data_IF_632308785919
#
_entry.id   IF_632308785919
#
_cell.length_a   1.000
_cell.length_b   1.000
_cell.length_c   1.000
_cell.angle_alpha   90.00
_cell.angle_beta   90.00
_cell.angle_gamma   90.00
#
_symmetry.space_group_name_H-M   'P 1'
#
loop_
_entity.id
_entity.type
_entity.pdbx_description
1 polymer ?
#
# COMPACT_ATOMS: atom_id res chain seq x y z
N UNK A 1 11.44 -32.16 -17.89
CA UNK A 1 12.09 -31.25 -16.83
C UNK A 1 11.23 -29.97 -16.72
N UNK A 2 10.50 -29.96 -17.22
CA UNK A 2 9.81 -28.22 -17.46
C UNK A 2 8.75 -27.89 -16.31
N UNK A 3 7.88 -29.19 -16.02
CA UNK A 3 7.05 -29.15 -14.86
C UNK A 3 7.56 -28.79 -13.57
N UNK A 4 9.12 -29.54 -12.93
CA UNK A 4 9.75 -28.75 -11.99
C UNK A 4 10.34 -27.22 -12.25
N UNK A 5 10.47 -26.71 -13.44
CA UNK A 5 11.08 -25.61 -13.44
C UNK A 5 9.64 -24.14 -12.78
N UNK A 6 8.42 -24.61 -12.83
CA UNK A 6 7.18 -23.74 -12.98
C UNK A 6 6.51 -24.03 -11.55
N UNK A 7 7.33 -25.24 -10.75
CA UNK A 7 6.27 -25.61 -9.29
C UNK A 7 6.96 -24.86 -7.95
N UNK A 8 8.35 -25.29 -8.31
CA UNK A 8 8.62 -24.31 -7.11
C UNK A 8 10.63 -23.71 -7.57
N UNK A 9 10.66 -22.34 -7.92
CA UNK A 9 11.54 -21.56 -8.17
C UNK A 9 13.18 -21.52 -7.67
N UNK A 10 12.60 -21.92 -6.10
CA UNK A 10 14.01 -21.90 -5.52
C UNK A 10 14.61 -23.31 -5.47
N UNK A 11 14.25 -24.38 -6.36
CA UNK A 11 14.87 -25.33 -6.46
C UNK A 11 15.95 -25.41 -7.25
N UNK A 12 16.11 -24.00 -8.18
CA UNK A 12 16.85 -24.09 -9.32
C UNK A 12 18.33 -23.94 -8.42
N UNK A 13 19.00 -23.02 -7.61
CA UNK A 13 20.27 -23.33 -6.76
C UNK A 13 20.42 -25.35 -6.59
N UNK A 14 19.56 -25.82 -6.26
CA UNK A 14 19.74 -27.16 -5.78
C UNK A 14 19.92 -28.11 -6.58
N UNK A 15 19.38 -27.80 -7.75
CA UNK A 15 20.45 -28.31 -9.63
C UNK A 15 21.02 -28.24 -9.91
N UNK A 16 21.69 -27.02 -10.13
CA UNK A 16 22.93 -26.64 -10.27
C UNK A 16 23.99 -26.97 -9.47
N UNK A 17 23.79 -27.48 -8.40
CA UNK A 17 25.01 -27.96 -7.38
C UNK A 17 24.43 -29.74 -7.29
N UNK A 18 23.21 -29.62 -7.25
CA UNK A 18 23.17 -31.28 -7.45
C UNK A 18 24.09 -31.93 -8.91
N UNK A 19 23.79 -31.77 -10.17
CA UNK A 19 24.58 -31.66 -11.34
C UNK A 19 25.77 -31.24 -10.69
N UNK A 20 26.28 -30.47 -10.29
CA UNK A 20 27.43 -30.04 -9.97
C UNK A 20 28.38 -31.17 -8.89
N UNK A 21 27.78 -31.80 -7.93
CA UNK A 21 27.98 -32.97 -7.04
C UNK A 21 27.79 -34.23 -7.45
N UNK A 22 26.92 -34.55 -8.30
CA UNK A 22 26.47 -35.96 -9.00
C UNK A 22 27.29 -36.06 -10.52
N UNK A 23 27.50 -35.14 -11.11
CA UNK A 23 27.05 -35.28 -12.64
C UNK A 23 28.92 -35.14 -12.92
N UNK A 24 29.39 -33.96 -12.66
CA UNK A 24 30.86 -33.50 -12.60
C UNK A 24 31.35 -33.49 -11.61
N UNK A 25 31.14 -34.07 -10.34
CA UNK A 25 32.01 -35.02 -9.47
C UNK A 25 32.40 -36.37 -9.26
N UNK A 26 31.79 -36.87 -10.58
CA UNK A 26 32.11 -38.57 -10.92
C UNK A 26 31.10 -39.25 -9.50
N UNK A 27 30.30 -38.98 -8.40
CA UNK A 27 29.69 -39.21 -7.00
C UNK A 27 29.01 -40.70 -8.08
N UNK A 28 28.21 -40.56 -9.07
CA UNK A 28 27.59 -41.70 -9.59
C UNK A 28 28.59 -42.53 -9.70
N UNK A 29 29.39 -42.66 -10.80
CA UNK A 29 30.39 -43.55 -11.36
C UNK A 29 31.29 -44.33 -9.63
N UNK A 30 31.56 -43.30 -8.94
CA UNK A 30 32.26 -43.35 -7.33
C UNK A 30 31.05 -44.59 -6.72
N UNK A 31 29.78 -44.21 -7.18
CA UNK A 31 28.98 -45.32 -5.95
C UNK A 31 28.69 -46.34 -7.03
N UNK A 32 28.80 -46.67 -8.30
CA UNK A 32 28.88 -47.86 -9.43
C UNK A 32 29.86 -48.85 -8.84
N UNK A 33 31.50 -48.26 -8.30
CA UNK A 33 31.94 -49.17 -7.83
C UNK A 33 32.19 -49.59 -6.57
N UNK A 34 31.43 -49.59 -5.68
CA UNK A 34 30.61 -49.91 -4.39
C UNK A 34 30.23 -51.00 -4.54
N UNK A 35 29.88 -52.01 -3.13
CA UNK A 35 29.45 -53.04 -3.23
C UNK A 35 27.44 -52.61 -3.07
N UNK A 36 26.56 -53.31 -3.07
CA UNK A 36 25.10 -53.48 -3.50
C UNK A 36 24.52 -53.17 -1.51
N UNK A 37 26.04 -53.53 -0.89
CA UNK A 37 25.43 -53.15 0.60
C UNK A 37 25.51 -51.73 1.31
N UNK A 38 26.89 -51.82 0.66
CA UNK A 38 27.41 -50.15 0.96
C UNK A 38 26.63 -48.92 0.05
N UNK A 39 26.15 -49.57 -0.87
CA UNK A 39 25.49 -48.82 -1.59
C UNK A 39 24.25 -48.07 -1.17
N UNK A 40 23.22 -49.02 -0.67
CA UNK A 40 22.28 -49.06 0.06
C UNK A 40 22.51 -48.39 1.14
N UNK A 41 23.85 -48.79 1.83
CA UNK A 41 23.43 -48.03 3.12
C UNK A 41 23.58 -46.77 2.96
N UNK A 42 24.69 -46.21 1.59
CA UNK A 42 24.51 -44.68 1.23
C UNK A 42 23.83 -43.96 1.39
N UNK A 43 22.91 -44.74 0.56
CA UNK A 43 21.57 -44.03 -0.39
C UNK A 43 20.76 -43.86 0.69
N UNK A 44 20.29 -44.68 1.88
CA UNK A 44 19.31 -45.01 3.02
C UNK A 44 19.92 -43.69 4.04
N UNK A 45 21.20 -42.98 4.16
CA UNK A 45 21.40 -41.79 4.63
C UNK A 45 21.37 -40.81 4.22
N UNK A 46 21.50 -40.88 2.87
CA UNK A 46 21.03 -39.78 2.05
C UNK A 46 19.80 -38.99 1.84
N UNK A 47 18.77 -40.38 1.87
CA UNK A 47 17.07 -39.63 2.18
C UNK A 47 17.14 -39.42 3.22
N UNK A 48 18.01 -40.29 4.38
CA UNK A 48 17.33 -39.84 5.63
C UNK A 48 17.70 -38.12 5.99
N UNK A 49 18.76 -38.11 5.21
CA UNK A 49 19.22 -36.83 5.11
C UNK A 49 18.21 -35.31 4.62
N UNK A 50 18.34 -36.06 3.65
CA UNK A 50 16.96 -34.97 2.40
C UNK A 50 16.01 -35.00 3.14
N UNK A 51 15.06 -36.02 4.08
CA UNK A 51 13.67 -35.49 4.32
C UNK A 51 14.03 -34.73 5.68
N UNK A 52 15.33 -34.62 6.61
CA UNK A 52 15.97 -33.59 7.80
C UNK A 52 15.43 -32.25 6.81
N UNK A 53 16.38 -32.87 6.24
CA UNK A 53 16.22 -30.89 5.19
C UNK A 53 15.05 -29.78 4.52
N UNK A 54 14.14 -31.08 3.95
CA UNK A 54 13.02 -30.73 3.55
C UNK A 54 11.83 -30.78 4.95
N UNK A 55 11.84 -31.17 5.83
CA UNK A 55 11.42 -30.54 6.88
C UNK A 55 11.57 -29.57 7.82
N UNK A 56 13.12 -29.41 7.62
CA UNK A 56 13.27 -28.00 8.09
C UNK A 56 12.82 -26.66 7.53
N UNK A 57 13.30 -26.98 5.88
CA UNK A 57 12.52 -25.76 5.11
C UNK A 57 11.81 -25.47 5.01
N UNK A 58 10.43 -26.82 5.31
CA UNK A 58 9.08 -26.53 5.37
C UNK A 58 8.58 -25.74 6.62
N UNK A 59 9.54 -26.13 8.21
CA UNK A 59 9.18 -25.28 9.35
C UNK A 59 9.78 -23.83 9.09
N UNK A 60 10.63 -23.68 7.91
CA UNK A 60 11.24 -22.17 8.05
C UNK A 60 10.63 -21.77 7.06
N UNK A 61 9.35 -22.22 5.84
CA UNK A 61 8.63 -21.20 5.73
C UNK A 61 7.43 -21.17 6.29
N UNK A 62 6.68 -21.99 6.87
CA UNK A 62 5.86 -22.02 7.99
C UNK A 62 5.77 -20.81 8.63
N UNK A 63 7.30 -20.45 9.24
CA UNK A 63 7.31 -19.46 10.18
C UNK A 63 7.51 -18.55 9.34
N UNK A 64 7.91 -18.21 8.56
CA UNK A 64 8.30 -17.00 7.57
C UNK A 64 6.67 -16.40 7.22
N UNK A 65 5.69 -17.70 6.60
CA UNK A 65 4.47 -17.02 6.32
C UNK A 65 3.62 -16.57 7.52
N UNK A 66 3.38 -17.39 9.06
CA UNK A 66 3.53 -16.15 10.17
C UNK A 66 3.99 -14.82 10.26
N UNK A 67 4.87 -14.74 9.79
CA UNK A 67 5.59 -13.59 10.43
C UNK A 67 4.95 -12.17 9.42
N UNK A 68 5.07 -12.73 8.47
CA UNK A 68 4.69 -11.63 7.39
C UNK A 68 2.98 -11.51 7.68
N UNK A 69 2.25 -12.32 7.97
CA UNK A 69 0.88 -12.31 8.86
C UNK A 69 0.36 -11.62 9.97
N UNK A 70 1.35 -11.89 10.98
CA UNK A 70 1.68 -11.13 12.03
C UNK A 70 2.12 -9.54 11.70
N UNK A 71 3.22 -9.42 10.40
CA UNK A 71 3.23 -8.14 10.09
C UNK A 71 2.10 -7.39 9.59
N UNK A 72 1.38 -7.78 8.60
CA UNK A 72 0.37 -7.50 7.62
C UNK A 72 -0.55 -7.15 8.75
N UNK A 73 -1.11 -7.88 9.82
CA UNK A 73 -2.24 -7.67 10.79
C UNK A 73 -1.88 -6.29 11.59
N UNK A 74 -0.27 -6.05 12.30
CA UNK A 74 0.06 -5.00 12.74
C UNK A 74 -0.21 -3.68 11.84
N UNK A 75 0.38 -4.09 11.06
CA UNK A 75 -0.40 -2.74 9.91
C UNK A 75 -1.31 -2.15 9.19
N UNK A 76 -1.98 -3.05 9.44
CA UNK A 76 -3.67 -3.31 9.28
C UNK A 76 -4.50 -2.14 10.40
N UNK A 77 -4.13 -2.89 11.79
CA UNK A 77 -4.13 -2.14 12.90
C UNK A 77 -3.68 -0.40 12.91
N UNK A 78 -2.32 -0.43 13.06
CA UNK A 78 -2.04 0.86 12.66
C UNK A 78 -2.82 1.70 12.05
N UNK A 79 -2.71 1.52 10.81
CA UNK A 79 -3.69 2.44 9.51
C UNK A 79 -5.17 2.32 10.11
N UNK A 80 -5.76 1.21 10.99
CA UNK A 80 -7.05 1.51 11.53
C UNK A 80 -7.02 3.11 12.77
N UNK A 81 -5.73 2.28 13.18
CA UNK A 81 -5.95 3.96 14.39
C UNK A 81 -5.64 5.13 13.70
N UNK A 82 -5.02 5.12 12.84
CA UNK A 82 -4.26 7.01 11.91
C UNK A 82 -5.70 7.31 11.34
N UNK A 83 -6.85 6.53 10.90
CA UNK A 83 -7.68 6.83 10.24
C UNK A 83 -8.85 7.39 11.08
N UNK A 84 -9.22 6.67 12.43
CA UNK A 84 -9.78 6.87 13.59
C UNK A 84 -9.37 7.89 14.06
N UNK A 85 -7.95 8.49 14.02
CA UNK A 85 -7.37 9.67 14.77
C UNK A 85 -7.92 10.84 13.48
N UNK A 86 -7.33 10.39 12.46
CA UNK A 86 -7.63 11.73 11.74
C UNK A 86 -9.46 11.61 11.80
N UNK A 87 -10.42 10.75 11.44
CA UNK A 87 -11.84 11.29 11.60
C UNK A 87 -12.43 11.98 12.77
N UNK A 88 -11.93 11.75 13.86
CA UNK A 88 -11.77 11.93 15.11
C UNK A 88 -11.43 13.58 14.59
N UNK A 89 -10.37 14.28 14.37
CA UNK A 89 -9.86 15.39 13.74
C UNK A 89 -10.37 16.08 12.97
N UNK A 90 -11.35 15.38 11.73
CA UNK A 90 -12.17 16.43 11.47
C UNK A 90 -13.68 16.15 11.73
N UNK A 91 -13.98 15.86 13.10
CA UNK A 91 -15.17 15.62 13.33
C UNK A 91 -14.96 17.10 14.55
N UNK A 92 -13.86 16.68 15.33
CA UNK A 92 -13.83 18.26 15.84
C UNK A 92 -13.71 19.34 15.08
N UNK A 93 -12.80 19.26 14.06
CA UNK A 93 -13.03 20.47 12.86
C UNK A 93 -14.67 21.57 12.26
N UNK A 94 -15.53 20.30 12.11
CA UNK A 94 -16.58 20.14 11.82
C UNK A 94 -17.53 20.53 12.99
N UNK A 95 -17.22 20.28 14.30
CA UNK A 95 -17.94 21.22 14.97
C UNK A 95 -17.38 21.85 15.64
N UNK A 96 -16.58 22.90 15.41
CA UNK A 96 -15.92 24.30 15.07
C UNK A 96 -16.54 25.26 14.85
N UNK A 97 -16.97 24.65 13.61
CA UNK A 97 -17.84 25.58 12.39
C UNK A 97 -19.22 25.39 12.78
N UNK A 98 -19.83 24.56 13.86
CA UNK A 98 -20.81 24.83 14.36
C UNK A 98 -21.94 25.60 13.95
N UNK A 99 -23.13 26.18 14.08
CA UNK A 99 -23.90 26.94 13.63
C UNK A 99 -24.03 27.69 12.22
N UNK A 100 -22.37 28.07 12.19
CA UNK A 100 -22.84 29.66 11.24
C UNK A 100 -22.20 28.51 9.93
N UNK A 101 -21.62 27.15 9.69
CA UNK A 101 -21.82 26.36 8.45
C UNK A 101 -20.62 26.76 7.63
N UNK A 102 -20.33 26.31 6.70
CA UNK A 102 -19.19 26.41 5.46
C UNK A 102 -20.13 27.49 4.17
N UNK A 103 -18.77 28.45 4.14
CA UNK A 103 -18.94 29.32 3.48
C UNK A 103 -18.55 29.42 2.51
N UNK A 104 -19.45 29.80 1.21
CA UNK A 104 -19.33 29.69 0.02
C UNK A 104 -19.62 30.63 -1.11
N UNK A 105 -19.57 31.62 -0.23
CA UNK A 105 -19.22 32.70 -1.40
C UNK A 105 -18.82 34.11 -0.38
N UNK A 106 -18.36 35.12 -1.55
CA UNK A 106 -17.56 35.74 -1.06
C UNK A 106 -19.02 36.74 -0.34
N UNK A 107 -19.87 37.25 -0.69
CA UNK A 107 -20.97 37.61 0.24
C UNK A 107 -21.43 37.39 1.30
N UNK A 108 -21.28 35.80 1.30
CA UNK A 108 -21.42 34.98 2.77
C UNK A 108 -20.33 35.26 3.71
N UNK A 109 -19.14 35.26 3.19
CA UNK A 109 -18.27 35.26 3.66
C UNK A 109 -18.14 37.36 4.79
N UNK A 110 -18.12 38.28 3.43
CA UNK A 110 -18.52 39.46 4.15
C UNK A 110 -19.66 39.70 5.01
N UNK A 111 -20.81 39.31 4.92
CA UNK A 111 -21.90 38.75 5.92
C UNK A 111 -21.71 38.38 6.94
N UNK A 112 -20.96 37.08 7.08
CA UNK A 112 -20.49 36.10 8.30
C UNK A 112 -19.67 36.91 9.23
N UNK A 113 -18.51 37.62 8.65
CA UNK A 113 -17.86 38.84 10.06
C UNK A 113 -18.74 40.07 10.24
N UNK A 114 -19.53 40.78 9.50
CA UNK A 114 -20.01 42.01 9.65
C UNK A 114 -20.59 42.10 11.29
N UNK A 115 -20.44 42.80 11.89
CA UNK A 115 -20.85 42.76 13.21
C UNK A 115 -20.47 42.00 14.69
N UNK A 116 -19.27 41.27 13.71
CA UNK A 116 -18.76 40.06 14.80
C UNK A 116 -17.50 41.24 15.52
N UNK A 117 -17.44 40.69 16.56
CA UNK A 117 -15.97 41.43 17.23
C UNK A 117 -14.67 40.84 16.26
N UNK A 118 -13.48 41.25 16.08
CA UNK A 118 -12.41 41.20 15.40
C UNK A 118 -11.99 39.78 15.46
N UNK A 119 -12.10 39.54 17.01
CA UNK A 119 -11.13 37.91 17.44
C UNK A 119 -11.86 36.70 16.81
N UNK A 120 -13.13 36.75 17.31
CA UNK A 120 -13.97 36.25 16.88
C UNK A 120 -14.36 35.64 15.11
N UNK A 121 -14.08 36.52 14.53
CA UNK A 121 -14.01 36.81 12.64
C UNK A 121 -12.67 36.08 12.27
N UNK A 122 -12.37 36.48 13.16
CA UNK A 122 -10.31 35.58 13.12
C UNK A 122 -10.91 34.33 13.41
N UNK A 123 -11.24 34.05 14.64
CA UNK A 123 -11.33 32.22 15.06
C UNK A 123 -12.12 32.01 13.34
N UNK A 124 -13.60 32.48 13.49
CA UNK A 124 -14.60 32.04 12.27
C UNK A 124 -13.34 31.79 10.91
N UNK A 125 -12.81 32.85 10.25
CA UNK A 125 -12.02 32.62 8.83
C UNK A 125 -10.95 31.74 9.61
N UNK A 126 -10.02 31.01 10.42
CA UNK A 126 -9.46 30.16 10.40
C UNK A 126 -9.93 28.96 10.59
N UNK A 127 -11.62 28.65 11.30
CA UNK A 127 -12.29 27.66 11.36
C UNK A 127 -12.54 27.07 9.68
N UNK A 128 -13.03 28.24 9.27
CA UNK A 128 -12.99 27.48 7.71
C UNK A 128 -12.43 27.36 6.90
N UNK A 129 -10.58 28.09 6.72
CA UNK A 129 -9.46 27.55 5.75
C UNK A 129 -9.26 26.05 6.91
N UNK A 130 -9.05 26.07 8.25
CA UNK A 130 -9.20 24.33 8.60
C UNK A 130 -9.58 23.44 7.99
N UNK A 131 -11.27 23.49 7.93
CA UNK A 131 -12.06 22.66 7.26
C UNK A 131 -11.63 22.13 6.23
N UNK A 132 -11.45 23.67 5.07
CA UNK A 132 -11.42 23.39 3.94
C UNK A 132 -10.21 22.93 3.65
N UNK A 133 -8.93 23.04 4.35
CA UNK A 133 -7.93 22.22 4.27
C UNK A 133 -7.71 20.64 4.62
N UNK A 134 -8.51 20.36 5.62
CA UNK A 134 -8.36 19.16 6.34
C UNK A 134 -9.80 18.10 6.55
N UNK A 135 -11.09 18.81 6.32
CA UNK A 135 -12.01 17.83 5.98
C UNK A 135 -12.03 17.31 4.56
N UNK A 136 -12.07 18.97 3.36
CA UNK A 136 -12.38 19.14 2.44
C UNK A 136 -11.61 18.32 1.34
N UNK A 137 -10.31 18.49 1.85
CA UNK A 137 -8.87 18.30 1.25
C UNK A 137 -8.89 18.94 -0.08
N UNK A 138 -9.42 20.48 0.10
CA UNK A 138 -9.55 21.64 -1.46
C UNK A 138 -8.01 21.43 -1.35
N UNK A 139 -7.55 21.69 -2.94
CA UNK A 139 -6.24 21.98 -3.26
C UNK A 139 -6.50 23.45 -3.16
N UNK A 140 -5.01 24.36 -2.56
CA UNK A 140 -4.55 25.87 -2.99
C UNK A 140 -3.91 25.88 -3.88
N UNK A 141 -4.52 27.20 -4.90
CA UNK A 141 -3.85 27.74 -5.64
C UNK A 141 -2.40 27.81 -5.43
N UNK A 142 -2.14 28.94 -4.04
CA UNK A 142 -0.69 28.92 -3.38
C UNK A 142 -0.65 27.97 -2.01
N UNK A 143 0.59 28.12 -1.69
CA UNK A 143 0.96 27.36 -0.42
C UNK A 143 0.63 27.72 0.63
N UNK A 144 0.50 29.33 0.77
CA UNK A 144 0.04 30.09 1.39
C UNK A 144 -1.64 30.22 2.18
N UNK A 145 -2.04 29.97 1.54
CA UNK A 145 -3.40 30.49 1.31
C UNK A 145 -4.29 29.60 2.82
N UNK A 146 -3.40 28.71 3.57
CA UNK A 146 -3.66 28.30 4.37
C UNK A 146 -2.67 28.18 6.02
N UNK A 147 -1.53 29.29 5.56
CA UNK A 147 -1.18 29.92 6.77
C UNK A 147 -1.82 30.99 7.25
N UNK A 148 -1.66 30.84 8.90
CA UNK A 148 -2.32 31.58 9.97
C UNK A 148 -1.11 32.64 10.38
N UNK A 149 0.56 32.37 10.34
CA UNK A 149 1.59 33.53 10.46
C UNK A 149 2.71 33.14 9.05
N UNK A 150 3.39 34.36 9.38
CA UNK A 150 4.24 34.70 8.66
C UNK A 150 5.45 35.60 9.29
N UNK A 151 6.57 34.46 9.36
CA UNK A 151 7.79 34.92 10.01
C UNK A 151 7.49 35.14 11.69
N UNK A 152 6.77 34.29 11.90
CA UNK A 152 6.16 34.40 13.46
C UNK A 152 5.29 35.49 13.94
N UNK A 153 4.88 36.26 12.62
CA UNK A 153 3.41 37.17 13.10
C UNK A 153 2.48 36.90 12.62
N UNK A 154 1.25 36.92 13.14
CA UNK A 154 -0.27 36.04 12.76
C UNK A 154 -0.79 37.07 11.62
N UNK A 155 -1.05 36.70 10.90
CA UNK A 155 -1.94 37.35 9.64
C UNK A 155 -3.06 38.08 10.12
N UNK A 156 -3.26 39.04 9.51
CA UNK A 156 -4.46 40.41 9.94
C UNK A 156 -5.77 39.50 9.47
N UNK A 157 -6.89 39.81 9.65
CA UNK A 157 -8.10 39.74 9.24
C UNK A 157 -8.23 39.40 7.92
N UNK A 158 -8.01 40.70 7.68
CA UNK A 158 -7.94 40.70 5.46
C UNK A 158 -7.37 39.80 5.18
N UNK A 159 -6.15 39.36 5.07
CA UNK A 159 -4.93 38.81 5.01
C UNK A 159 -6.04 37.23 4.76
N UNK A 160 -6.62 36.46 5.97
CA UNK A 160 -7.26 35.69 6.21
C UNK A 160 -8.52 35.90 5.03
N UNK A 161 -9.22 36.77 5.25
CA UNK A 161 -10.29 36.96 4.48
C UNK A 161 -10.37 36.46 2.70
N UNK A 162 -9.08 37.11 2.44
CA UNK A 162 -8.53 37.34 1.24
C UNK A 162 -8.13 36.08 0.78
N UNK A 163 -7.79 35.24 1.35
CA UNK A 163 -7.68 34.02 0.98
C UNK A 163 -8.11 32.94 1.17
N UNK A 164 -9.65 33.29 1.89
CA UNK A 164 -10.66 32.54 2.12
C UNK A 164 -11.70 33.22 0.57
N UNK A 165 -11.67 34.21 0.39
CA UNK A 165 -12.60 34.46 -0.94
C UNK A 165 -11.87 34.02 -1.92
N UNK A 166 -10.60 33.72 -2.37
CA UNK A 166 -9.61 33.03 -3.05
C UNK A 166 -9.84 31.31 -3.33
N UNK A 167 -9.76 31.07 -2.36
CA UNK A 167 -10.81 29.85 -2.25
C UNK A 167 -11.64 29.17 -2.61
N UNK A 168 -12.86 29.96 -2.29
CA UNK A 168 -14.08 30.24 -2.77
C UNK A 168 -14.19 30.35 -3.89
N UNK A 169 -13.31 31.23 -4.48
CA UNK A 169 -13.95 31.74 -6.44
C UNK A 169 -13.02 30.68 -6.37
N UNK A 170 -12.20 29.84 -6.13
CA UNK A 170 -11.50 28.92 -7.35
C UNK A 170 -11.96 27.65 -7.35
N UNK A 171 -12.98 27.73 -6.14
CA UNK A 171 -14.45 26.34 -5.96
C UNK A 171 -15.31 26.37 -7.10
N UNK A 172 -15.20 26.38 -8.39
CA UNK A 172 -16.17 25.63 -9.58
C UNK A 172 -16.72 24.55 -9.75
N UNK A 173 -15.90 23.58 -8.23
CA UNK A 173 -16.51 22.07 -8.23
C UNK A 173 -17.37 22.18 -7.71
N UNK A 174 -17.90 22.86 -6.54
CA UNK A 174 -19.32 22.90 -5.82
C UNK A 174 -19.84 21.60 -5.94
N UNK A 175 -19.55 20.37 -6.01
CA UNK A 175 -20.24 18.89 -6.06
C UNK A 175 -19.75 18.14 -6.19
N UNK A 176 -18.64 17.98 -6.40
CA UNK A 176 -18.23 16.47 -6.58
C UNK A 176 -16.79 16.15 -5.74
N UNK A 177 -17.29 15.40 -4.29
CA UNK A 177 -16.77 14.34 -3.92
C UNK A 177 -16.15 13.62 -4.55
N UNK A 178 -14.98 13.46 -4.73
CA UNK A 178 -14.09 12.43 -5.77
C UNK A 178 -14.30 11.39 -4.52
N UNK A 179 -14.97 10.56 -4.73
CA UNK A 179 -14.78 9.22 -3.71
C UNK A 179 -13.84 8.43 -4.55
N UNK A 180 -12.42 9.00 -4.64
CA UNK A 180 -11.21 8.13 -5.19
C UNK A 180 -9.91 8.45 -4.39
N UNK A 181 -10.17 7.60 -3.48
CA UNK A 181 -8.88 7.58 -2.51
C UNK A 181 -8.79 6.53 -1.60
N UNK A 182 -9.95 5.38 -1.77
CA UNK A 182 -9.84 4.07 -1.34
C UNK A 182 -9.21 3.13 -2.02
N UNK A 183 -9.11 3.34 -3.04
CA UNK A 183 -8.56 2.46 -4.41
C UNK A 183 -6.90 2.08 -4.49
N UNK A 184 -6.33 3.35 -4.21
CA UNK A 184 -5.26 3.21 -4.20
C UNK A 184 -3.97 3.01 -3.69
N UNK A 185 -3.88 2.27 -2.18
CA UNK A 185 -2.98 1.74 -1.98
C UNK A 185 -2.39 0.40 -1.23
N UNK A 186 -3.70 -0.81 -1.38
CA UNK A 186 -3.64 -1.57 -0.96
C UNK A 186 -3.86 -2.54 -1.63
N UNK A 187 -4.10 -1.92 -3.28
CA UNK A 187 -3.54 -2.85 -4.61
C UNK A 187 -2.63 -2.41 -5.42
N UNK A 188 -1.84 -1.89 -5.36
CA UNK A 188 -0.48 -1.42 -5.80
C UNK A 188 0.78 -1.65 -5.47
N UNK A 189 1.22 -3.21 -5.31
CA UNK A 189 2.49 -3.88 -5.12
C UNK A 189 1.63 -5.52 -5.74
N UNK A 190 1.68 -5.17 -6.78
CA UNK A 190 1.40 -6.18 -8.24
C UNK A 190 3.09 -6.59 -8.21
N UNK A 191 3.78 -7.54 -7.41
CA UNK A 191 5.08 -7.36 -7.96
C UNK A 191 5.00 -7.64 -9.55
N UNK A 192 5.51 -7.21 -10.36
CA UNK A 192 5.78 -7.62 -11.98
C UNK A 192 5.97 -9.22 -12.39
N UNK A 193 5.54 -10.08 -11.41
CA UNK A 193 5.86 -11.48 -12.53
C UNK A 193 5.77 -11.30 -14.21
N UNK A 194 6.75 -11.00 -14.46
CA UNK A 194 7.13 -10.99 -15.98
C UNK A 194 7.16 -12.60 -16.12
N UNK A 195 5.85 -13.33 -16.65
CA UNK A 195 5.64 -15.05 -16.71
C UNK A 195 5.21 -15.32 -18.59
N UNK A 196 6.19 -15.22 -19.43
CA UNK A 196 6.07 -15.59 -20.40
C UNK A 196 5.48 -17.14 -20.26
N UNK A 197 3.71 -16.98 -20.40
CA UNK A 197 3.36 -18.36 -20.31
C UNK A 197 3.14 -18.65 -22.05
N UNK A 198 4.14 -19.83 -22.25
CA UNK A 198 4.11 -20.70 -23.39
C UNK A 198 2.97 -21.84 -23.29
N UNK A 199 1.69 -21.87 -23.63
CA UNK A 199 1.04 -22.99 -24.27
C UNK A 199 1.75 -24.17 -25.32
N UNK A 200 1.58 -25.36 -24.76
CA UNK A 200 1.72 -26.69 -25.29
C UNK A 200 1.43 -26.69 -26.73
N UNK A 201 0.54 -25.57 -27.55
CA UNK A 201 0.83 -25.39 -28.77
C UNK A 201 1.57 -24.70 -29.21
N UNK A 202 2.60 -24.35 -28.97
CA UNK A 202 4.16 -23.23 -29.36
C UNK A 202 3.13 -21.66 -29.43
N UNK A 203 2.03 -21.41 -29.42
CA UNK A 203 1.72 -20.09 -29.36
C UNK A 203 2.30 -19.57 -27.83
N UNK A 204 2.37 -17.92 -28.05
CA UNK A 204 2.65 -17.16 -27.16
C UNK A 204 2.10 -15.98 -26.83
N UNK A 205 1.09 -16.19 -25.74
CA UNK A 205 0.23 -15.22 -25.00
C UNK A 205 1.18 -13.86 -24.68
N UNK A 206 1.23 -12.81 -25.32
CA UNK A 206 1.71 -11.59 -24.74
C UNK A 206 0.70 -11.15 -24.92
N UNK A 207 0.78 -10.48 -22.95
CA UNK A 207 -0.70 -10.17 -22.58
C UNK A 207 -0.65 -9.77 -21.05
N UNK A 208 -0.59 -8.59 -20.39
CA UNK A 208 -0.80 -7.99 -18.93
C UNK A 208 -2.47 -8.50 -18.85
N UNK A 209 -1.96 -9.78 -17.78
CA UNK A 209 -2.81 -9.89 -16.61
C UNK A 209 -3.29 -9.81 -15.79
N UNK A 210 -4.20 -8.72 -15.53
CA UNK A 210 -4.77 -8.01 -14.41
C UNK A 210 -5.25 -9.06 -13.54
N UNK A 211 -5.63 -9.36 -11.96
CA UNK A 211 -5.62 -10.28 -11.17
C UNK A 211 -6.91 -10.42 -11.60
N UNK A 212 -7.99 -9.42 -12.36
CA UNK A 212 -9.70 -9.28 -12.27
C UNK A 212 -10.02 -11.06 -12.33
N UNK A 213 -9.59 -11.18 -13.45
CA UNK A 213 -9.84 -12.96 -14.02
C UNK A 213 -9.92 -14.34 -13.50
N UNK A 214 -9.66 -13.97 -11.98
CA UNK A 214 -9.20 -15.06 -10.82
C UNK A 214 -10.79 -15.48 -10.42
N UNK A 215 -11.27 -14.36 -10.33
CA UNK A 215 -12.88 -14.46 -9.34
C UNK A 215 -13.80 -14.88 -10.16
N UNK A 216 -14.35 -14.98 -11.55
CA UNK A 216 -15.20 -14.94 -12.21
C UNK A 216 -15.57 -16.28 -12.32
N UNK A 217 -13.68 -16.99 -12.22
CA UNK A 217 -14.26 -18.51 -12.40
C UNK A 217 -14.78 -19.67 -11.19
N UNK A 218 -15.28 -18.47 -10.03
CA UNK A 218 -15.46 -19.50 -8.72
C UNK A 218 -16.91 -19.50 -8.84
N UNK A 219 -17.88 -18.66 -9.73
CA UNK A 219 -19.17 -19.32 -9.64
C UNK A 219 -19.94 -19.80 -10.13
#
# INVERSE_FOLDING_TARGET
MDYLYRRSPNTRFFRYDAITCFVLNHVAEWLDGKSTRERTLILEKALKGRNEIVREEQKRADQLGEAIVRKMEAEKVDYERKVLRSDVRKSKITQELGTTGLLYTESMIDCAIHGLRQSDAINLIKGQLRYRKKVLGQVATHRMSYRFSEGGVQLSLDTLVSHLKELVGADSTSGALEEDDFRSFYLGRTCELTCDITLSDGNVIDGECTIDNIISGML
#
